data_IF_147699466422
#
_entry.id   IF_147699466422
#
_cell.length_a   1.000
_cell.length_b   1.000
_cell.length_c   1.000
_cell.angle_alpha   90.00
_cell.angle_beta   90.00
_cell.angle_gamma   90.00
#
_symmetry.space_group_name_H-M   'P 1'
#
loop_
_entity.id
_entity.type
_entity.pdbx_description
1 polymer ?
#
# COMPACT_ATOMS: atom_id res chain seq x y z
N UNK A 1 -12.05 31.46 10.47
CA UNK A 1 -10.62 30.56 10.07
C UNK A 1 -10.60 30.02 8.65
N UNK A 2 -9.86 30.73 7.71
CA UNK A 2 -10.23 29.59 6.23
C UNK A 2 -9.22 28.04 6.89
N UNK A 3 -9.88 27.31 6.34
CA UNK A 3 -9.56 25.81 6.23
C UNK A 3 -8.21 25.51 5.76
N UNK A 4 -7.34 25.24 5.88
CA UNK A 4 -6.06 25.53 5.81
C UNK A 4 -5.99 23.92 4.64
N UNK A 5 -5.63 24.28 3.58
CA UNK A 5 -5.39 23.30 2.23
C UNK A 5 -4.70 22.77 2.30
N UNK A 6 -5.38 21.46 2.47
CA UNK A 6 -4.65 20.04 2.08
C UNK A 6 -4.14 19.47 1.04
N UNK A 7 -2.60 19.60 1.57
CA UNK A 7 -1.87 18.93 0.32
C UNK A 7 -1.56 17.75 0.40
N UNK A 8 -2.39 17.35 -0.83
CA UNK A 8 -2.73 15.69 -1.33
C UNK A 8 -1.56 15.20 -1.85
N UNK A 9 -0.41 16.09 -2.42
CA UNK A 9 0.87 15.86 -2.91
C UNK A 9 2.13 14.97 -2.08
N UNK A 10 2.28 15.42 -0.50
CA UNK A 10 3.00 15.62 0.58
C UNK A 10 2.17 14.16 1.23
N UNK A 11 2.42 12.67 0.18
CA UNK A 11 1.81 11.80 0.62
C UNK A 11 2.78 11.09 1.93
N UNK A 12 4.31 11.33 2.57
CA UNK A 12 4.64 11.13 3.51
C UNK A 12 4.27 11.73 4.59
N UNK A 13 3.47 12.63 4.94
CA UNK A 13 3.18 13.69 5.84
C UNK A 13 1.47 13.24 6.04
N UNK A 14 0.88 13.02 5.15
CA UNK A 14 -0.79 13.19 4.75
C UNK A 14 -0.87 11.72 5.80
N UNK A 15 -1.90 12.33 6.76
CA UNK A 15 -2.91 10.79 6.56
C UNK A 15 -3.54 9.69 5.90
N UNK A 16 -3.74 8.78 5.90
CA UNK A 16 -3.92 7.58 5.43
C UNK A 16 -5.73 8.08 4.52
N UNK A 17 -6.20 8.39 5.67
CA UNK A 17 -8.37 9.00 5.32
C UNK A 17 -7.98 10.34 4.60
N UNK A 18 -7.03 10.84 4.14
CA UNK A 18 -6.78 12.14 2.82
C UNK A 18 -6.05 11.58 1.53
N UNK A 19 -5.30 10.36 1.79
CA UNK A 19 -5.01 9.95 0.33
C UNK A 19 -6.28 9.44 -0.45
N UNK A 20 -5.77 10.24 -1.73
CA UNK A 20 -7.03 9.65 -3.26
C UNK A 20 -5.90 9.11 -4.28
N UNK A 21 -6.47 9.22 -5.04
CA UNK A 21 -5.97 9.16 -6.33
C UNK A 21 -3.90 9.84 -6.27
N UNK A 22 -4.42 11.20 -6.20
CA UNK A 22 -3.14 12.27 -6.28
C UNK A 22 -2.04 11.92 -5.68
N UNK A 23 -2.95 11.28 -4.39
CA UNK A 23 -1.54 11.03 -3.56
C UNK A 23 -0.80 10.08 -3.84
N UNK A 24 -1.65 8.61 -4.08
CA UNK A 24 -1.16 7.40 -4.38
C UNK A 24 -0.15 7.92 -6.26
N UNK A 25 -0.53 8.64 -6.61
CA UNK A 25 0.49 9.15 -7.95
C UNK A 25 1.39 10.06 -8.10
N UNK A 26 1.41 11.15 -6.99
CA UNK A 26 2.71 11.23 -5.95
C UNK A 26 3.55 10.34 -5.22
N UNK A 27 3.07 9.50 -4.63
CA UNK A 27 3.86 8.37 -4.17
C UNK A 27 4.87 7.88 -5.32
N UNK A 28 3.73 7.28 -6.09
CA UNK A 28 4.62 6.34 -7.34
C UNK A 28 5.86 7.03 -7.93
N UNK A 29 5.07 8.42 -8.61
CA UNK A 29 6.34 9.41 -8.98
C UNK A 29 7.84 9.51 -7.97
N UNK A 30 7.41 9.79 -7.07
CA UNK A 30 8.71 9.66 -5.79
C UNK A 30 9.33 8.43 -5.96
N UNK A 31 8.47 7.60 -5.53
CA UNK A 31 9.32 6.75 -5.44
C UNK A 31 10.16 5.70 -6.71
N UNK A 32 9.64 5.81 -7.79
CA UNK A 32 10.31 5.71 -9.54
C UNK A 32 11.11 6.49 -9.31
N UNK A 33 11.32 8.31 -8.83
CA UNK A 33 12.19 8.67 -9.06
C UNK A 33 13.69 8.14 -8.03
N UNK A 34 13.08 8.06 -7.06
CA UNK A 34 13.91 7.62 -5.67
C UNK A 34 15.04 6.32 -6.46
N UNK A 35 14.14 5.14 -6.75
CA UNK A 35 14.58 3.71 -6.68
C UNK A 35 15.14 4.03 -8.12
N UNK A 36 14.68 4.66 -9.40
CA UNK A 36 15.19 4.18 -10.91
C UNK A 36 15.57 5.09 -11.43
N UNK A 37 15.78 6.34 -10.79
CA UNK A 37 16.04 7.92 -11.22
C UNK A 37 15.52 7.90 -12.49
N UNK A 38 14.35 7.63 -13.04
CA UNK A 38 13.81 8.05 -14.14
C UNK A 38 11.94 8.80 -13.82
N UNK A 39 11.53 9.39 -15.25
CA UNK A 39 10.60 10.10 -15.11
C UNK A 39 9.15 9.05 -14.96
N UNK A 40 8.19 9.07 -14.15
CA UNK A 40 7.32 8.22 -14.04
C UNK A 40 6.12 8.35 -15.52
N UNK A 41 6.04 7.17 -16.14
CA UNK A 41 5.10 7.24 -17.12
C UNK A 41 3.98 6.18 -16.96
N UNK A 42 2.72 7.14 -17.31
CA UNK A 42 1.66 5.77 -16.62
C UNK A 42 1.50 4.30 -17.25
N UNK A 43 0.71 3.41 -16.64
CA UNK A 43 0.20 2.68 -17.46
C UNK A 43 -1.08 3.01 -18.77
N UNK A 44 -0.25 3.02 -20.40
CA UNK A 44 -1.35 3.21 -21.05
C UNK A 44 -1.40 4.86 -20.80
N UNK A 45 -2.39 5.44 -19.76
CA UNK A 45 -2.23 6.94 -19.94
C UNK A 45 -3.22 7.24 -18.71
N UNK A 46 -2.69 8.40 -18.46
CA UNK A 46 -2.86 9.18 -17.05
C UNK A 46 -4.54 8.49 -16.76
N UNK A 47 -5.31 8.84 -17.54
CA UNK A 47 -7.55 8.70 -17.28
C UNK A 47 -7.19 7.16 -17.05
N UNK A 48 -6.68 6.19 -17.73
CA UNK A 48 -6.54 4.95 -17.10
C UNK A 48 -6.51 4.05 -16.00
N UNK A 49 -5.23 4.58 -15.71
CA UNK A 49 -4.60 3.97 -14.43
C UNK A 49 -5.00 4.96 -13.00
N UNK A 50 -5.82 6.09 -13.08
CA UNK A 50 -6.45 7.03 -12.46
C UNK A 50 -7.97 5.90 -11.88
N UNK A 51 -8.38 5.68 -13.22
CA UNK A 51 -9.61 4.97 -12.55
C UNK A 51 -9.49 3.81 -12.09
N UNK A 52 -8.45 2.97 -12.66
CA UNK A 52 -7.58 1.93 -11.34
C UNK A 52 -7.51 2.30 -10.22
N UNK A 53 -6.93 3.05 -10.15
CA UNK A 53 -6.32 3.69 -8.29
C UNK A 53 -7.40 4.12 -7.75
N UNK A 54 -8.31 4.76 -8.73
CA UNK A 54 -9.55 5.23 -7.61
C UNK A 54 -10.15 3.81 -7.34
N UNK A 55 -10.51 3.14 -8.31
CA UNK A 55 -11.42 1.09 -7.70
C UNK A 55 -10.29 0.98 -6.44
N UNK A 56 -9.27 0.53 -6.58
CA UNK A 56 -8.33 -0.02 -5.78
C UNK A 56 -8.61 0.66 -4.35
N UNK A 57 -8.44 1.99 -3.97
CA UNK A 57 -8.30 2.93 -2.96
C UNK A 57 -10.07 2.53 -2.57
N UNK A 58 -10.84 2.23 -3.49
CA UNK A 58 -12.30 1.73 -2.70
C UNK A 58 -12.41 0.31 -2.37
N UNK A 59 -11.59 -0.68 -2.76
CA UNK A 59 -11.13 -2.07 -2.44
C UNK A 59 -10.99 -2.43 -1.41
N UNK A 60 -9.79 -1.29 -1.16
CA UNK A 60 -9.11 -2.01 -0.12
C UNK A 60 -8.89 -0.84 0.68
N UNK A 61 -8.86 0.34 0.48
CA UNK A 61 -8.10 1.51 2.01
C UNK A 61 -6.76 1.82 1.15
N UNK A 62 -6.75 3.30 1.70
CA UNK A 62 -5.12 3.88 1.69
C UNK A 62 -4.41 2.92 2.52
N UNK A 63 -4.25 2.58 3.04
CA UNK A 63 -3.56 2.39 4.23
C UNK A 63 -3.13 0.25 3.62
N UNK A 64 -3.73 -0.27 3.08
CA UNK A 64 -3.76 -1.42 2.59
C UNK A 64 -3.09 -1.52 1.46
N UNK A 65 -3.29 -0.30 0.72
CA UNK A 65 -2.79 -0.01 -0.70
C UNK A 65 -1.02 0.37 -0.62
N UNK A 66 -0.90 1.18 0.36
CA UNK A 66 0.45 1.63 0.47
C UNK A 66 1.35 0.71 0.69
N UNK A 67 1.05 -0.18 1.89
CA UNK A 67 1.61 -1.37 2.43
C UNK A 67 2.26 -2.21 1.17
N UNK A 68 0.89 -2.87 0.65
CA UNK A 68 1.43 -3.69 -0.91
C UNK A 68 1.92 -2.90 -2.16
N UNK A 69 1.53 -1.83 -2.24
CA UNK A 69 2.68 -1.20 -3.14
C UNK A 69 3.76 -1.27 -2.66
N UNK A 70 4.12 -0.98 -1.52
CA UNK A 70 5.67 -0.88 -0.54
C UNK A 70 6.16 -2.26 -1.37
N UNK A 71 5.43 -3.16 -0.93
CA UNK A 71 5.76 -4.69 -1.27
C UNK A 71 6.34 -4.96 -2.56
N UNK A 72 5.37 -4.23 -3.77
CA UNK A 72 5.77 -4.40 -4.88
C UNK A 72 6.82 -3.74 -5.42
N UNK A 73 7.23 -2.82 -4.72
CA UNK A 73 8.15 -1.91 -5.21
C UNK A 73 9.97 -2.99 -4.34
N UNK A 74 9.59 -3.60 -3.39
CA UNK A 74 10.54 -4.09 -2.76
C UNK A 74 11.38 -5.65 -3.62
N UNK A 75 9.88 -5.99 -3.95
CA UNK A 75 10.26 -7.06 -4.94
C UNK A 75 10.12 -6.98 -6.40
N UNK A 76 10.15 -5.88 -6.98
CA UNK A 76 9.92 -5.15 -8.20
C UNK A 76 11.40 -5.57 -8.87
N UNK A 77 11.75 -5.98 -9.99
CA UNK A 77 13.19 -6.03 -11.15
C UNK A 77 13.07 -5.43 -12.47
N UNK A 78 13.57 -4.16 -12.05
CA UNK A 78 13.22 -3.69 -13.48
C UNK A 78 13.76 -4.22 -14.62
N UNK A 79 13.04 -4.30 -16.09
CA UNK A 79 13.94 -4.65 -16.92
C UNK A 79 13.80 -4.13 -18.19
N UNK A 80 14.73 -3.74 -19.38
CA UNK A 80 14.87 -3.06 -20.64
C UNK A 80 12.96 -2.73 -21.14
N UNK A 81 12.42 -4.02 -20.70
CA UNK A 81 10.87 -3.92 -21.16
C UNK A 81 10.03 -3.33 -20.64
N UNK A 82 10.32 -3.30 -19.17
CA UNK A 82 9.66 -2.56 -18.20
C UNK A 82 10.31 -2.03 -16.79
N UNK A 83 10.63 -0.84 -17.69
CA UNK A 83 11.89 -0.08 -16.33
C UNK A 83 11.42 0.65 -15.55
N UNK A 84 9.96 0.53 -14.98
CA UNK A 84 9.40 1.35 -13.80
C UNK A 84 7.88 0.12 -13.41
N UNK A 85 7.81 0.43 -11.98
CA UNK A 85 6.38 -0.28 -11.73
C UNK A 85 6.00 0.81 -11.89
N UNK A 86 4.24 0.57 -12.55
CA UNK A 86 3.36 1.80 -12.79
C UNK A 86 2.30 1.40 -11.51
N UNK A 87 1.42 1.99 -11.30
CA UNK A 87 0.41 1.81 -10.29
C UNK A 87 -0.14 0.95 -11.07
N UNK A 88 -0.97 1.12 -12.62
CA UNK A 88 -1.78 0.23 -13.43
C UNK A 88 -1.74 -1.33 -12.87
N UNK A 89 0.05 -1.14 -13.07
CA UNK A 89 0.48 -2.59 -13.63
C UNK A 89 0.66 -2.90 -12.33
N UNK A 90 0.86 -2.98 -11.12
CA UNK A 90 0.81 -3.26 -9.49
C UNK A 90 -0.38 -3.37 -9.17
N UNK A 91 -1.99 -2.62 -9.34
CA UNK A 91 -2.94 -2.95 -9.66
C UNK A 91 -3.76 -4.27 -10.47
N UNK A 92 -3.19 -4.42 -11.61
CA UNK A 92 -3.81 -5.08 -12.33
C UNK A 92 -3.34 -6.85 -12.11
N UNK A 93 -1.98 -6.64 -11.84
CA UNK A 93 -0.98 -7.87 -11.66
C UNK A 93 -0.56 -8.34 -10.60
N UNK A 94 -0.74 -7.60 -9.70
CA UNK A 94 0.67 -7.80 -8.22
C UNK A 94 -0.44 -7.50 -7.21
N UNK A 95 -1.40 -7.01 -6.87
CA UNK A 95 -2.46 -6.99 -5.83
C UNK A 95 -2.81 -8.40 -5.44
N UNK A 96 -3.93 -9.02 -6.17
CA UNK A 96 -4.30 -10.04 -6.37
C UNK A 96 -3.61 -11.17 -5.68
N UNK A 97 -2.25 -10.98 -5.51
CA UNK A 97 -1.57 -12.02 -4.70
C UNK A 97 -0.62 -11.74 -3.63
N UNK A 98 -0.62 -9.85 -3.50
CA UNK A 98 0.21 -9.28 -2.40
C UNK A 98 -0.84 -8.99 -1.07
N UNK A 99 -2.06 -8.34 -1.58
CA UNK A 99 -3.05 -8.17 -0.29
C UNK A 99 -3.31 -9.55 0.64
N UNK A 100 -3.78 -10.60 -0.07
CA UNK A 100 -3.99 -11.66 0.78
C UNK A 100 -2.85 -12.08 1.57
N UNK A 101 -1.83 -11.81 1.02
CA UNK A 101 -0.43 -12.38 2.18
C UNK A 101 -0.22 -11.38 2.89
N UNK A 102 -0.55 -10.02 2.80
CA UNK A 102 -0.63 -9.19 3.86
C UNK A 102 -1.48 -9.59 4.91
N UNK A 103 -2.95 -9.64 4.79
CA UNK A 103 -4.09 -10.31 5.26
C UNK A 103 -3.63 -11.26 6.09
N UNK A 104 -3.31 -12.47 5.76
CA UNK A 104 -2.56 -13.54 6.47
C UNK A 104 -1.81 -13.57 7.53
N UNK A 105 -0.85 -12.72 6.92
CA UNK A 105 0.39 -12.06 8.01
C UNK A 105 -0.67 -11.07 9.33
N UNK A 106 -1.17 -10.23 9.04
CA UNK A 106 -1.98 -8.86 9.82
C UNK A 106 -2.74 -10.56 11.14
N UNK A 107 -4.03 -11.14 10.46
CA UNK A 107 -4.41 -12.37 11.11
C UNK A 107 -3.39 -13.43 11.91
N UNK A 108 -2.55 -13.84 11.18
CA UNK A 108 -1.16 -14.33 11.93
C UNK A 108 -0.73 -13.57 13.47
N UNK A 109 -0.61 -11.96 13.46
CA UNK A 109 -0.14 -11.24 14.24
C UNK A 109 -1.20 -10.68 14.99
N UNK A 110 -2.44 -10.85 15.07
CA UNK A 110 -3.16 -10.88 15.92
C UNK A 110 -3.18 -12.22 16.58
N UNK A 111 -3.15 -13.27 16.56
CA UNK A 111 -3.84 -14.45 17.34
C UNK A 111 -2.16 -14.79 17.88
N UNK A 112 -1.13 -14.09 17.62
CA UNK A 112 0.07 -14.53 18.26
C UNK A 112 0.14 -13.46 19.44
N UNK A 113 -0.50 -12.20 18.86
CA UNK A 113 -0.08 -10.71 20.23
C UNK A 113 -1.74 -10.96 20.92
N UNK A 114 -2.16 -11.82 20.86
CA UNK A 114 -3.06 -12.08 21.62
C UNK A 114 -2.63 -12.80 23.01
N UNK A 115 -2.32 -11.86 24.00
CA UNK A 115 -1.65 -12.94 25.46
C UNK A 115 -3.20 -13.56 25.91
N UNK A 116 -2.34 -15.16 25.47
CA UNK A 116 -3.00 -16.32 26.64
C UNK A 116 -2.90 -15.49 27.74
N UNK A 117 -3.98 -14.98 28.28
CA UNK A 117 -4.59 -15.14 29.99
C UNK A 117 -4.56 -16.48 29.87
N UNK A 118 -3.84 -17.05 30.74
CA UNK A 118 -4.30 -18.51 31.08
C UNK A 118 -4.90 -17.75 32.36
N UNK A 119 -6.00 -18.60 32.23
CA UNK A 119 -6.87 -18.32 33.22
C UNK A 119 -6.62 -18.64 35.05
N UNK A 120 -6.99 -18.20 35.30
CA UNK A 120 -6.41 -18.59 37.32
C UNK A 120 -7.02 -19.41 37.25
N UNK A 121 -7.34 -20.62 36.84
CA UNK A 121 -7.95 -21.85 37.72
C UNK A 121 -6.66 -22.90 36.19
N UNK A 122 -6.41 -22.67 35.20
CA UNK A 122 -5.00 -23.00 34.63
C UNK A 122 -3.83 -23.35 35.44
N UNK A 123 -3.89 -21.99 36.27
CA UNK A 123 -2.47 -21.73 36.75
C UNK A 123 -2.12 -22.34 38.13
N UNK A 124 -3.50 -22.70 38.81
CA UNK A 124 -3.33 -23.26 40.15
C UNK A 124 -3.30 -24.98 40.03
N UNK A 125 -3.77 -25.51 38.69
CA UNK A 125 -3.07 -27.14 38.52
C UNK A 125 -1.58 -27.19 38.21
N UNK A 126 -1.12 -26.35 38.11
CA UNK A 126 0.59 -26.47 37.85
C UNK A 126 1.42 -25.92 39.07
N UNK A 127 0.83 -25.93 40.45
CA UNK A 127 1.65 -25.79 41.69
C UNK A 127 0.93 -26.88 42.58
#
# INVERSE_FOLDING_TARGET
>A
MPRAKIDRKDWRGLPYEHWNTATIHAYFIDRTRELYGIEYAPMRNWKFEQALVKRALTDHGAEMLHRAFDECFRVYQPNPQFPILTAGFAIAYRLNAVIPALKKADAIMATVARPERMTADELRDWF
#
